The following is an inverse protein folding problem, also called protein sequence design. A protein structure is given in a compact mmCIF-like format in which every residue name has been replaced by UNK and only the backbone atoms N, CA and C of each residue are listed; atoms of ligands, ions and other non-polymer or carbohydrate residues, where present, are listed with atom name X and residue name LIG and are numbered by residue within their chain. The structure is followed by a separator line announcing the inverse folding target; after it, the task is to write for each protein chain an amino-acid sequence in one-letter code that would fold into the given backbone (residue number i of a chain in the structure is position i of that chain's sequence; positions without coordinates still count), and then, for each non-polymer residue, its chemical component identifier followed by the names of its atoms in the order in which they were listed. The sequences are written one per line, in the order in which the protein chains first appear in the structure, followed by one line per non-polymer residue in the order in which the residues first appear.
data_IF_487041953882
#
_entry.id   IF_487041953882
#
_cell.length_a   1.000
_cell.length_b   1.000
_cell.length_c   1.000
_cell.angle_alpha   90.00
_cell.angle_beta   90.00
_cell.angle_gamma   90.00
#
_symmetry.space_group_name_H-M   'P 1'
#
loop_
_entity.id
_entity.type
_entity.pdbx_description
1 polymer ?
#
# COMPACT_ATOMS: atom_id res chain seq x y z
N UNK A 1 -25.83 -0.25 16.59
CA UNK A 1 -25.03 -0.27 17.57
C UNK A 1 -24.74 -1.91 17.05
N UNK A 2 -23.23 -1.95 17.06
CA UNK A 2 -22.36 -2.73 16.99
C UNK A 2 -20.96 -2.28 17.22
N UNK A 3 -20.50 -2.31 18.41
CA UNK A 3 -18.99 -1.61 18.54
C UNK A 3 -17.97 -2.66 18.56
N UNK A 4 -17.64 -3.00 17.19
CA UNK A 4 -16.22 -4.07 17.68
C UNK A 4 -15.49 -3.65 17.88
N UNK A 5 -15.07 -3.97 19.65
CA UNK A 5 -14.38 -3.08 20.41
C UNK A 5 -12.92 -4.10 20.13
N UNK A 6 -12.47 -3.91 18.95
CA UNK A 6 -11.27 -5.21 18.40
C UNK A 6 -11.13 -4.58 16.64
N UNK A 7 -9.62 -4.75 16.24
CA UNK A 7 -10.06 -4.41 15.15
C UNK A 7 -10.22 -5.82 14.13
N UNK A 8 -10.93 -5.55 12.80
CA UNK A 8 -11.45 -6.44 11.89
C UNK A 8 -10.59 -7.34 11.40
N UNK A 9 -10.67 -8.61 10.99
CA UNK A 9 -9.50 -9.20 9.90
C UNK A 9 -9.13 -8.75 9.33
N UNK A 10 -9.39 -8.12 8.04
CA UNK A 10 -8.73 -7.06 7.28
C UNK A 10 -7.79 -6.33 8.34
N UNK A 11 -7.99 -5.38 9.10
CA UNK A 11 -7.01 -5.13 9.34
C UNK A 11 -6.03 -5.36 10.72
N UNK A 12 -6.59 -6.51 11.00
CA UNK A 12 -5.74 -7.61 11.53
C UNK A 12 -4.19 -7.62 10.65
N UNK A 13 -5.41 -8.19 9.45
CA UNK A 13 -4.04 -8.87 8.63
C UNK A 13 -3.00 -7.67 7.81
N UNK A 14 -3.39 -6.40 7.75
CA UNK A 14 -2.94 -5.20 7.70
C UNK A 14 -1.96 -4.67 8.56
N UNK A 15 -2.43 -4.58 9.97
CA UNK A 15 -1.19 -4.47 10.29
C UNK A 15 -0.06 -5.40 10.56
N UNK A 16 -0.46 -7.06 10.17
CA UNK A 16 0.29 -7.90 10.09
C UNK A 16 1.61 -7.86 9.30
N UNK A 17 1.29 -7.35 7.94
CA UNK A 17 1.47 -6.72 6.97
C UNK A 17 2.61 -6.04 7.07
N UNK A 18 1.80 -4.78 7.73
CA UNK A 18 3.03 -3.58 8.22
C UNK A 18 3.75 -3.85 9.15
N UNK A 19 3.62 -4.72 9.75
CA UNK A 19 4.74 -5.62 11.03
C UNK A 19 6.26 -5.81 10.02
N UNK A 20 5.48 -7.03 9.30
CA UNK A 20 6.86 -7.67 8.34
C UNK A 20 7.01 -6.96 7.57
N UNK A 21 6.89 -6.00 7.06
CA UNK A 21 6.90 -4.78 5.85
C UNK A 21 8.04 -4.13 6.53
N UNK A 22 8.31 -3.52 8.30
CA UNK A 22 9.30 -2.38 8.92
C UNK A 22 10.03 -3.33 9.02
N UNK A 23 9.95 -4.72 9.67
CA UNK A 23 10.97 -5.64 9.38
C UNK A 23 11.72 -6.26 8.59
N UNK A 24 11.17 -5.68 6.97
CA UNK A 24 12.51 -6.20 5.88
C UNK A 24 12.99 -4.70 5.61
N UNK A 25 12.39 -3.49 5.74
CA UNK A 25 12.91 -2.01 5.79
C UNK A 25 13.91 -2.00 6.99
N UNK A 26 13.81 -2.59 7.54
CA UNK A 26 15.32 -2.71 9.03
C UNK A 26 16.63 -3.68 8.42
N UNK A 27 16.31 -4.30 7.30
CA UNK A 27 17.17 -5.18 7.12
C UNK A 27 17.70 -4.42 5.84
N UNK A 28 17.39 -3.49 5.34
CA UNK A 28 18.86 -2.83 4.24
C UNK A 28 17.87 -3.16 2.89
N UNK A 29 16.73 -3.05 3.05
CA UNK A 29 15.96 -3.18 1.56
C UNK A 29 16.78 -2.31 0.51
N UNK A 30 16.80 -2.98 -0.55
CA UNK A 30 17.40 -2.13 -1.89
C UNK A 30 16.16 -1.21 -1.97
N UNK A 31 16.08 -0.25 -3.07
CA UNK A 31 14.76 0.56 -3.95
C UNK A 31 14.31 -0.22 -4.52
N UNK A 32 14.97 -1.44 -5.77
CA UNK A 32 14.18 -2.29 -6.45
C UNK A 32 13.62 -2.96 -5.57
N UNK A 33 13.89 -3.87 -4.86
CA UNK A 33 12.81 -4.71 -3.86
C UNK A 33 11.23 -3.96 -3.57
N UNK A 34 11.68 -2.63 -3.06
CA UNK A 34 10.68 -2.15 -2.74
C UNK A 34 9.44 -1.50 -3.75
N UNK A 35 10.16 -1.65 -4.92
CA UNK A 35 9.31 -1.19 -6.25
C UNK A 35 9.13 -2.50 -6.69
N UNK A 36 9.23 -3.90 -6.58
CA UNK A 36 8.87 -4.77 -6.71
C UNK A 36 7.80 -5.14 -6.02
N UNK A 37 8.16 -5.62 -4.92
CA UNK A 37 6.99 -5.95 -4.04
C UNK A 37 5.59 -4.57 -3.92
N UNK A 38 5.84 -3.66 -4.46
CA UNK A 38 4.85 -2.65 -4.69
C UNK A 38 4.21 -3.33 -6.11
N UNK A 39 4.71 -3.29 -7.31
CA UNK A 39 4.25 -4.08 -8.44
C UNK A 39 3.70 -5.18 -8.36
N UNK A 40 4.01 -6.59 -7.23
CA UNK A 40 3.50 -7.47 -6.99
C UNK A 40 2.21 -7.50 -6.19
N UNK A 41 2.38 -6.49 -5.23
CA UNK A 41 1.01 -6.23 -4.88
C UNK A 41 -0.13 -5.60 -5.65
N UNK A 42 0.51 -4.79 -6.48
CA UNK A 42 -0.59 -4.42 -7.54
C UNK A 42 -0.86 -5.68 -8.47
N UNK A 43 -0.31 -6.64 -8.86
CA UNK A 43 -0.80 -7.31 -9.69
C UNK A 43 -1.65 -8.31 -8.71
N UNK A 44 -1.80 -8.58 -7.89
CA UNK A 44 -2.22 -9.46 -6.68
C UNK A 44 -3.85 -8.76 -6.73
N UNK A 45 -4.26 -7.28 -6.98
CA UNK A 45 -5.27 -6.57 -7.10
C UNK A 45 -6.95 -7.47 -8.04
N UNK A 46 -7.83 -7.06 -7.35
CA UNK A 46 -8.70 -7.06 -8.44
C UNK A 46 -8.74 -6.45 -9.49
N UNK A 47 -9.18 -6.38 -10.56
CA UNK A 47 -9.16 -5.63 -12.06
C UNK A 47 -9.40 -4.61 -11.50
N UNK A 48 -10.24 -4.05 -11.03
CA UNK A 48 -10.99 -2.41 -10.90
C UNK A 48 -9.88 -1.88 -10.09
N UNK A 49 -9.23 -2.29 -9.07
CA UNK A 49 -8.64 -2.19 -7.94
C UNK A 49 -6.72 -1.76 -8.38
N UNK A 50 -6.46 -2.58 -9.27
CA UNK A 50 -5.63 -2.86 -9.93
C UNK A 50 -5.50 -1.29 -10.99
N UNK A 51 -6.62 -1.53 -11.92
CA UNK A 51 -6.48 -0.56 -12.92
C UNK A 51 -6.39 1.41 -12.19
N UNK A 52 -6.80 1.39 -11.12
CA UNK A 52 -6.53 2.48 -10.01
C UNK A 52 -4.92 2.52 -9.61
N UNK A 53 -4.41 1.79 -9.14
CA UNK A 53 -3.17 1.42 -8.30
C UNK A 53 -2.07 1.66 -9.59
N UNK A 54 -2.41 1.05 -10.94
CA UNK A 54 -1.24 1.59 -11.91
C UNK A 54 -1.55 2.91 -12.55
N UNK A 55 -2.53 3.24 -12.34
CA UNK A 55 -2.81 5.00 -12.26
C UNK A 55 -1.86 5.67 -11.64
N UNK A 56 -2.03 5.88 -10.52
CA UNK A 56 -1.44 6.08 -9.52
C UNK A 56 -0.22 5.74 -9.90
N UNK A 57 0.10 4.96 -9.74
CA UNK A 57 2.23 4.73 -9.96
C UNK A 57 2.34 5.07 -11.10
N UNK A 58 1.55 5.05 -11.95
CA UNK A 58 2.02 5.79 -13.56
C UNK A 58 2.33 7.56 -13.10
N UNK A 59 1.54 8.21 -12.38
CA UNK A 59 1.16 9.46 -12.20
C UNK A 59 2.30 9.81 -11.27
N UNK A 60 2.50 9.41 -10.45
CA UNK A 60 3.60 9.17 -8.96
C UNK A 60 5.29 9.31 -9.52
N UNK A 61 5.24 8.24 -10.36
CA UNK A 61 6.79 8.24 -11.10
C UNK A 61 7.33 8.98 -11.97
N UNK A 62 5.92 9.99 -12.84
CA UNK A 62 5.59 10.95 -13.87
C UNK A 62 6.14 12.29 -13.31
N UNK A 63 5.12 12.63 -12.29
CA UNK A 63 5.09 13.56 -11.62
C UNK A 63 6.06 14.04 -10.17
N UNK A 64 6.53 12.87 -9.77
CA UNK A 64 7.20 13.08 -8.57
C UNK A 64 8.61 11.80 -8.15
N UNK A 65 9.13 11.81 -9.19
CA UNK A 65 10.10 10.53 -9.23
C UNK A 65 10.55 10.59 -7.92
N UNK A 66 11.05 11.68 -6.99
CA UNK A 66 12.12 11.45 -6.02
C UNK A 66 10.90 10.62 -4.74
N UNK A 67 9.89 10.31 -4.87
CA UNK A 67 8.93 9.59 -3.61
C UNK A 67 9.68 7.69 -4.28
N UNK A 68 10.08 7.61 -3.15
CA UNK A 68 10.05 5.78 -2.92
C UNK A 68 8.99 4.74 -3.08
N UNK A 69 8.42 4.06 -3.65
CA UNK A 69 8.04 3.26 -4.05
C UNK A 69 8.05 2.18 -2.86
N UNK A 70 6.70 1.89 -1.53
CA UNK A 70 6.84 1.02 -1.17
C UNK A 70 5.57 0.05 -1.03
N UNK A 71 5.88 -0.85 0.16
CA UNK A 71 4.17 -1.30 0.54
C UNK A 71 3.98 -0.67 2.13
N UNK A 72 2.55 -0.44 1.89
CA UNK A 72 1.94 0.02 3.84
C UNK A 72 0.85 -0.52 3.89
N UNK A 73 0.74 -1.28 4.97
CA UNK A 73 -0.51 -1.87 5.35
C UNK A 73 -0.55 -2.69 4.06
N UNK A 74 0.19 -3.43 3.38
CA UNK A 74 -0.31 -4.54 2.29
C UNK A 74 -0.52 -3.49 1.01
N UNK A 75 -0.76 -2.12 1.03
CA UNK A 75 -1.04 -1.30 -0.25
C UNK A 75 -0.03 -0.29 -0.84
N UNK A 76 0.29 -0.32 -2.10
CA UNK A 76 1.02 0.45 -2.56
C UNK A 76 0.78 2.27 -1.94
N UNK A 77 2.31 2.27 -2.02
CA UNK A 77 2.02 4.02 -1.12
C UNK A 77 3.68 4.51 -1.70
N UNK A 78 3.90 5.63 -1.53
CA UNK A 78 5.20 6.26 -1.56
C UNK A 78 5.57 7.32 -0.98
N UNK A 79 6.88 7.62 -0.14
CA UNK A 79 7.53 7.42 0.37
C UNK A 79 8.53 9.39 0.24
N UNK A 80 8.77 9.81 1.04
CA UNK A 80 9.97 10.49 0.89
C UNK A 80 10.68 10.34 2.72
N UNK A 81 11.54 9.30 2.24
CA UNK A 81 12.54 8.36 4.03
C UNK A 81 11.69 7.82 4.71
N UNK A 82 11.07 8.52 5.58
CA UNK A 82 10.75 7.58 6.69
C UNK A 82 8.66 8.21 6.00
N UNK A 83 8.43 9.07 5.60
CA UNK A 83 6.91 9.21 5.81
C UNK A 83 6.41 9.63 4.14
N UNK A 84 5.31 8.76 4.73
CA UNK A 84 4.22 8.21 3.76
C UNK A 84 3.27 9.59 3.41
N UNK A 85 3.50 9.96 1.76
CA UNK A 85 2.77 10.78 1.59
C UNK A 85 1.89 10.95 0.71
N UNK A 86 1.80 9.58 -0.42
CA UNK A 86 0.73 9.27 -1.02
C UNK A 86 0.38 7.93 -1.04
N UNK A 87 -0.88 7.14 -0.45
CA UNK A 87 -1.17 6.07 -0.16
C UNK A 87 -2.51 5.78 -1.09
N UNK A 88 -2.56 4.64 -1.46
CA UNK A 88 -4.07 3.82 -2.01
C UNK A 88 -4.68 3.03 -0.98
N UNK A 89 -5.36 3.16 -0.36
CA UNK A 89 -6.34 2.08 0.28
C UNK A 89 -7.41 1.24 -0.34
N UNK A 90 -7.34 0.12 -0.91
CA UNK A 90 -8.29 -0.19 -2.64
C UNK A 90 -9.66 -1.00 -1.43
N UNK A 91 -10.62 -0.58 -2.00
CA UNK A 91 -12.36 -1.01 -1.58
C UNK A 91 -11.95 -2.53 -1.45
N UNK A 92 -11.75 -3.07 -2.36
CA UNK A 92 -11.31 -4.57 -1.86
C UNK A 92 -11.42 -5.31 -0.84
N UNK A 93 -10.04 -4.99 -0.61
CA UNK A 93 -9.05 -5.57 0.52
C UNK A 93 -10.21 -5.07 2.15
N UNK A 94 -10.86 -3.40 2.30
CA UNK A 94 -11.31 -3.13 3.25
C UNK A 94 -13.19 -3.69 3.52
N UNK A 95 -13.55 -4.14 1.89
CA UNK A 95 -15.03 -4.00 2.14
C UNK A 95 -15.64 -2.97 2.05
N UNK A 96 -15.24 -1.53 1.86
CA UNK A 96 -15.94 -0.39 1.93
C UNK A 96 -16.22 -0.17 0.22
N UNK A 97 -17.03 1.13 -0.07
CA UNK A 97 -17.70 1.92 -1.12
C UNK A 97 -16.50 2.46 -2.39
N UNK A 98 -15.82 2.92 -1.50
CA UNK A 98 -15.08 3.24 -2.54
C UNK A 98 -13.22 3.28 -2.01
N UNK A 99 -12.60 2.93 -2.93
CA UNK A 99 -11.13 3.04 -2.51
C UNK A 99 -10.84 4.61 -2.43
N UNK A 100 -9.93 4.58 -1.35
CA UNK A 100 -9.36 5.86 -0.98
C UNK A 100 -7.96 6.43 -1.43
N UNK A 101 -7.48 7.94 -2.05
CA UNK A 101 -6.22 8.20 -2.45
C UNK A 101 -5.90 9.13 -1.41
N UNK A 102 -4.81 8.98 -1.04
CA UNK A 102 -4.75 9.92 1.10
C UNK A 102 -2.93 10.27 0.72
#
# INVERSE_FOLDING_TARGET
MSESTGFSAAEQAAIAERAQELRAQRGGRKKADALQDLLAKIEEMPEQDRALAVGVHRIVTEVAPELEPRTWYGMPAYARGTDVLVFLQVSSKFGVRYTTLG
#
